data_IF_577674291880
#
_entry.id   IF_577674291880
#
_cell.length_a   1.000
_cell.length_b   1.000
_cell.length_c   1.000
_cell.angle_alpha   90.00
_cell.angle_beta   90.00
_cell.angle_gamma   90.00
#
_symmetry.space_group_name_H-M   'P 1'
#
loop_
_entity.id
_entity.type
_entity.pdbx_description
1 polymer ?
#
# COMPACT_ATOMS: atom_id res chain seq x y z
N UNK A 1 -2.55 19.62 -43.67
CA UNK A 1 -1.14 19.11 -44.43
C UNK A 1 -0.88 17.80 -43.21
N UNK A 2 -0.93 16.87 -43.76
CA UNK A 2 -0.61 15.57 -42.63
C UNK A 2 0.83 15.30 -42.92
N UNK A 3 1.71 14.74 -41.74
CA UNK A 3 2.87 13.62 -41.63
C UNK A 3 2.95 12.82 -40.45
N UNK A 4 2.23 11.64 -40.68
CA UNK A 4 2.60 10.68 -39.55
C UNK A 4 3.56 9.84 -40.25
N UNK A 5 4.65 9.64 -39.16
CA UNK A 5 5.21 8.65 -39.38
C UNK A 5 5.55 7.40 -38.47
N UNK A 6 4.96 6.21 -39.26
CA UNK A 6 5.17 5.17 -38.57
C UNK A 6 6.65 4.34 -38.72
N UNK A 7 6.87 3.88 -37.74
CA UNK A 7 7.96 2.96 -37.53
C UNK A 7 7.51 1.30 -36.86
N UNK A 8 7.85 0.53 -37.71
CA UNK A 8 7.48 -1.01 -37.65
C UNK A 8 8.32 -1.77 -36.71
N UNK A 9 7.54 -3.08 -36.52
CA UNK A 9 8.64 -3.83 -35.37
C UNK A 9 9.26 -4.34 -35.69
N UNK A 10 10.42 -5.28 -34.64
CA UNK A 10 11.44 -6.32 -34.38
C UNK A 10 10.59 -7.06 -33.14
N UNK A 11 10.28 -8.14 -33.54
CA UNK A 11 9.96 -9.37 -32.93
C UNK A 11 10.93 -10.16 -32.78
N UNK A 12 12.13 -11.17 -31.67
CA UNK A 12 13.01 -11.36 -31.47
C UNK A 12 12.66 -12.86 -30.74
N UNK A 13 12.08 -13.77 -31.78
CA UNK A 13 12.17 -14.74 -31.14
C UNK A 13 13.32 -15.53 -30.67
N UNK A 14 13.27 -16.45 -29.40
CA UNK A 14 14.48 -16.73 -29.21
C UNK A 14 14.20 -18.59 -28.69
N UNK A 15 14.41 -19.39 -29.45
CA UNK A 15 13.94 -21.08 -29.35
C UNK A 15 14.76 -21.60 -29.35
N UNK A 16 14.87 -22.19 -27.98
CA UNK A 16 16.00 -23.56 -27.13
C UNK A 16 15.16 -24.68 -26.88
N UNK A 17 14.91 -25.63 -28.25
CA UNK A 17 14.76 -26.83 -28.47
C UNK A 17 15.88 -27.88 -27.44
N UNK A 18 15.92 -28.51 -26.75
CA UNK A 18 16.61 -29.60 -26.59
C UNK A 18 15.67 -31.34 -26.58
N UNK A 19 15.36 -31.99 -27.70
CA UNK A 19 14.98 -33.27 -27.56
C UNK A 19 16.21 -33.87 -26.94
N UNK A 20 16.14 -35.39 -26.04
CA UNK A 20 16.97 -36.07 -25.56
C UNK A 20 16.28 -37.36 -25.52
N UNK A 21 15.82 -38.04 -26.29
CA UNK A 21 15.50 -39.33 -26.23
C UNK A 21 16.38 -40.42 -26.27
N UNK A 22 16.19 -41.22 -24.46
CA UNK A 22 17.27 -42.42 -24.52
C UNK A 22 16.13 -43.54 -24.16
N UNK A 23 16.81 -44.57 -24.66
CA UNK A 23 15.50 -45.75 -24.38
C UNK A 23 15.49 -46.70 -23.67
N UNK A 24 14.56 -47.31 -23.11
CA UNK A 24 14.37 -48.56 -22.61
C UNK A 24 15.61 -49.70 -22.29
N UNK A 25 15.69 -50.00 -20.89
CA UNK A 25 15.80 -51.42 -20.90
C UNK A 25 15.47 -52.03 -19.38
N UNK A 26 14.87 -53.02 -19.70
CA UNK A 26 13.35 -53.75 -19.05
C UNK A 26 14.66 -54.61 -18.87
N UNK A 27 14.88 -55.16 -16.70
CA UNK A 27 15.35 -56.43 -16.85
C UNK A 27 14.16 -56.91 -15.10
N UNK A 28 13.86 -57.99 -15.36
CA UNK A 28 13.08 -58.49 -14.47
C UNK A 28 14.17 -59.85 -13.55
N UNK A 29 14.01 -59.40 -12.09
CA UNK A 29 13.82 -60.59 -11.16
C UNK A 29 13.91 -59.91 -9.87
N UNK A 30 13.54 -61.30 -8.69
CA UNK A 30 12.35 -60.46 -7.41
C UNK A 30 13.49 -60.61 -5.94
N UNK A 31 12.89 -60.64 -5.28
CA UNK A 31 13.02 -60.81 -4.28
C UNK A 31 14.34 -59.81 -3.37
N UNK A 32 14.31 -59.12 -2.50
CA UNK A 32 14.61 -58.79 -1.13
C UNK A 32 13.80 -57.72 -0.44
N UNK A 33 13.33 -58.39 0.55
CA UNK A 33 12.34 -57.00 1.19
C UNK A 33 13.22 -55.46 1.55
N UNK A 34 13.22 -54.09 1.45
CA UNK A 34 13.13 -53.61 2.14
C UNK A 34 12.10 -52.50 2.75
N UNK A 35 11.71 -51.99 3.79
CA UNK A 35 10.48 -51.11 4.14
C UNK A 35 10.24 -50.11 4.02
N UNK A 36 10.06 -50.22 2.19
CA UNK A 36 9.48 -48.07 2.16
C UNK A 36 8.17 -48.19 3.01
N UNK A 37 8.18 -47.06 3.60
CA UNK A 37 7.29 -46.26 4.15
C UNK A 37 6.12 -45.79 3.03
N UNK A 38 5.42 -46.51 2.69
CA UNK A 38 4.80 -45.95 1.48
C UNK A 38 4.18 -44.54 1.53
N UNK A 39 4.75 -43.73 1.93
CA UNK A 39 4.34 -42.36 1.79
C UNK A 39 3.40 -42.15 0.66
N UNK A 40 1.69 -42.48 0.91
CA UNK A 40 1.04 -42.50 -0.32
C UNK A 40 0.94 -40.79 -0.64
N UNK A 41 2.03 -39.82 -1.62
CA UNK A 41 1.85 -39.02 -1.94
C UNK A 41 0.26 -38.76 -2.85
N UNK A 42 -0.48 -38.27 -1.87
CA UNK A 42 -1.85 -38.16 -2.21
C UNK A 42 -1.96 -37.36 -3.62
N UNK A 43 -1.87 -38.12 -4.78
CA UNK A 43 -2.13 -37.30 -6.55
C UNK A 43 -2.82 -36.58 -6.00
N UNK A 44 -2.22 -35.09 -6.20
CA UNK A 44 -3.57 -34.00 -6.29
C UNK A 44 -4.44 -34.37 -7.52
N UNK A 45 -5.43 -34.72 -7.26
CA UNK A 45 -6.15 -34.61 -8.99
C UNK A 45 -6.17 -33.12 -9.42
N UNK A 46 -5.31 -33.25 -10.54
CA UNK A 46 -5.29 -31.90 -11.36
C UNK A 46 -6.50 -31.41 -11.57
N UNK A 47 -7.19 -30.15 -10.42
CA UNK A 47 -8.12 -29.58 -10.99
C UNK A 47 -8.09 -29.36 -11.99
N UNK A 48 -8.88 -29.24 -13.07
CA UNK A 48 -8.85 -28.67 -14.27
C UNK A 48 -10.27 -27.44 -13.87
N UNK A 49 -9.75 -27.04 -12.76
CA UNK A 49 -9.80 -25.53 -13.11
C UNK A 49 -9.13 -24.87 -13.30
N UNK A 50 -9.85 -23.71 -14.52
CA UNK A 50 -9.25 -22.88 -15.66
C UNK A 50 -8.27 -21.89 -14.79
N UNK A 51 -6.96 -21.76 -14.60
CA UNK A 51 -5.65 -21.43 -14.01
C UNK A 51 -6.22 -20.30 -13.61
N UNK A 52 -7.20 -19.30 -14.43
CA UNK A 52 -7.54 -18.19 -13.79
C UNK A 52 -8.67 -17.63 -12.67
N UNK A 53 -9.26 -18.95 -12.49
CA UNK A 53 -9.98 -18.77 -11.25
C UNK A 53 -8.75 -18.95 -9.93
N UNK A 54 -8.01 -19.41 -10.14
CA UNK A 54 -6.93 -19.23 -8.84
C UNK A 54 -5.84 -18.32 -9.05
N UNK A 55 -5.66 -17.53 -9.93
CA UNK A 55 -5.33 -16.18 -10.18
C UNK A 55 -6.04 -15.31 -9.39
N UNK A 56 -7.19 -15.41 -10.05
CA UNK A 56 -8.47 -14.37 -9.56
C UNK A 56 -8.22 -14.66 -7.69
N UNK A 57 -8.74 -16.11 -7.25
CA UNK A 57 -8.67 -16.50 -5.61
C UNK A 57 -7.31 -15.69 -5.15
N UNK A 58 -6.26 -15.81 -5.05
CA UNK A 58 -4.51 -15.85 -4.46
C UNK A 58 -4.36 -14.60 -4.82
N UNK A 59 -5.28 -13.42 -5.49
CA UNK A 59 -5.03 -12.00 -6.04
C UNK A 59 -6.22 -11.69 -5.09
N UNK A 60 -6.80 -12.20 -4.89
CA UNK A 60 -8.03 -11.70 -3.60
C UNK A 60 -8.01 -11.98 -2.39
N UNK A 61 -7.07 -12.95 -1.95
CA UNK A 61 -6.29 -13.35 -1.04
C UNK A 61 -5.34 -11.64 -0.12
N UNK A 62 -4.05 -11.68 -1.72
CA UNK A 62 -3.50 -10.61 -1.49
C UNK A 62 -4.49 -9.18 -1.14
N UNK A 63 -5.28 -9.11 -1.98
CA UNK A 63 -6.08 -7.60 -1.34
C UNK A 63 -6.68 -7.77 -0.41
N UNK A 64 -7.40 -8.61 0.20
CA UNK A 64 -7.97 -9.07 1.75
C UNK A 64 -7.32 -8.31 2.70
N UNK A 65 -5.62 -9.44 2.94
CA UNK A 65 -5.08 -8.74 3.74
C UNK A 65 -4.26 -7.21 3.50
N UNK A 66 -4.24 -6.62 1.82
CA UNK A 66 -4.01 -5.21 2.46
C UNK A 66 -4.55 -4.29 2.67
N UNK A 67 -6.26 -4.36 2.53
CA UNK A 67 -7.05 -3.67 3.49
C UNK A 67 -7.29 -3.62 4.74
N UNK A 68 -7.39 -5.26 5.08
CA UNK A 68 -7.10 -5.31 6.54
C UNK A 68 -5.96 -4.62 7.49
N UNK A 69 -4.63 -4.81 6.45
CA UNK A 69 -3.34 -4.51 7.24
C UNK A 69 -3.74 -2.41 7.06
N UNK A 70 -4.16 -1.77 6.45
CA UNK A 70 -4.52 -0.83 6.39
C UNK A 70 -5.16 -0.45 7.11
N UNK A 71 -6.80 -1.02 7.13
CA UNK A 71 -7.76 -0.58 8.48
C UNK A 71 -7.02 -0.97 9.94
N UNK A 72 -6.48 -1.94 10.09
CA UNK A 72 -5.48 -1.93 11.43
C UNK A 72 -4.63 -1.08 11.74
N UNK A 73 -3.80 -0.47 10.82
CA UNK A 73 -2.87 0.69 10.81
C UNK A 73 -4.09 1.99 11.27
N UNK A 74 -5.07 2.20 10.47
CA UNK A 74 -5.29 3.60 10.57
C UNK A 74 -6.29 3.82 11.77
N UNK A 75 -6.92 1.88 12.25
CA UNK A 75 -7.62 2.65 14.05
C UNK A 75 -6.62 2.48 15.05
N UNK A 76 -5.36 2.08 14.45
CA UNK A 76 -4.32 2.06 15.71
C UNK A 76 -4.39 3.90 15.85
N UNK A 77 -3.98 4.81 14.51
CA UNK A 77 -3.58 6.36 14.92
C UNK A 77 -4.56 7.17 14.64
N UNK A 78 -5.71 6.57 13.80
CA UNK A 78 -6.45 7.64 13.70
C UNK A 78 -7.53 8.33 14.24
N UNK A 79 -7.91 7.72 15.69
CA UNK A 79 -8.47 8.47 16.49
C UNK A 79 -7.90 9.49 17.73
N UNK A 80 -6.97 8.79 17.64
CA UNK A 80 -6.10 9.45 18.42
C UNK A 80 -5.44 10.83 17.82
N UNK A 81 -5.16 10.75 16.83
CA UNK A 81 -5.20 11.82 15.83
C UNK A 81 -6.15 12.72 15.89
N UNK A 82 -7.13 11.93 15.33
CA UNK A 82 -8.34 13.07 15.35
C UNK A 82 -8.56 13.86 16.66
N UNK A 83 -8.92 13.08 17.48
CA UNK A 83 -8.72 14.12 19.07
C UNK A 83 -8.06 14.62 18.86
N UNK A 84 -6.58 14.74 18.88
CA UNK A 84 -5.53 15.71 18.93
C UNK A 84 -5.67 16.80 18.45
N UNK A 85 -6.41 16.93 17.24
CA UNK A 85 -6.68 17.68 16.11
C UNK A 85 -7.56 18.51 16.28
N UNK A 86 -8.44 17.85 16.29
CA UNK A 86 -9.90 18.73 16.87
C UNK A 86 -9.85 19.13 18.13
N UNK A 87 -8.94 19.38 19.30
CA UNK A 87 -8.67 20.20 20.51
C UNK A 87 -7.64 21.04 20.52
N UNK A 88 -6.92 20.67 19.41
CA UNK A 88 -6.18 21.62 18.54
C UNK A 88 -6.53 23.02 18.11
N UNK A 89 -7.88 22.43 17.11
CA UNK A 89 -8.67 23.49 16.25
C UNK A 89 -9.70 24.28 16.82
N UNK A 90 -10.42 23.31 18.17
CA UNK A 90 -11.02 24.47 19.07
C UNK A 90 -10.44 25.27 20.09
N UNK A 91 -8.91 25.06 20.19
CA UNK A 91 -8.17 25.85 21.14
C UNK A 91 -8.08 27.28 20.53
N UNK A 92 -7.35 27.05 18.77
CA UNK A 92 -7.24 28.17 17.96
C UNK A 92 -8.45 28.56 17.87
N UNK A 93 -9.29 28.40 17.59
CA UNK A 93 -10.95 29.36 17.47
C UNK A 93 -11.05 29.82 18.38
N UNK A 94 -10.93 29.26 20.22
CA UNK A 94 -11.37 30.38 21.15
C UNK A 94 -9.77 31.52 21.33
N UNK A 95 -8.96 31.50 20.91
CA UNK A 95 -8.08 32.15 21.02
C UNK A 95 -8.30 33.46 19.84
N UNK A 96 -9.05 33.12 18.60
CA UNK A 96 -9.35 34.06 17.62
C UNK A 96 -10.26 34.80 18.38
N UNK A 97 -11.35 33.88 18.51
CA UNK A 97 -12.76 34.81 19.82
C UNK A 97 -12.19 36.48 20.55
N UNK A 98 -11.24 36.25 21.33
CA UNK A 98 -10.70 36.36 21.38
C UNK A 98 -9.15 37.70 21.23
N UNK A 99 -9.19 37.49 20.21
CA UNK A 99 -8.05 38.54 19.44
C UNK A 99 -8.87 39.56 18.72
N UNK A 100 -8.15 40.84 18.32
CA UNK A 100 -8.64 41.59 17.52
C UNK A 100 -8.03 41.45 16.05
N UNK A 101 -8.64 40.74 15.00
CA UNK A 101 -7.99 40.80 13.46
C UNK A 101 -7.69 41.91 12.78
N UNK A 102 -7.99 43.11 13.01
CA UNK A 102 -8.21 44.18 12.55
C UNK A 102 -6.86 45.60 12.36
N UNK A 103 -6.02 45.01 13.48
CA UNK A 103 -5.12 45.64 14.05
C UNK A 103 -3.95 45.39 13.59
N UNK A 104 -3.29 44.23 12.50
CA UNK A 104 -2.26 44.29 11.70
C UNK A 104 -2.49 42.95 10.87
N UNK A 105 -3.60 43.37 9.42
CA UNK A 105 -3.52 42.69 8.61
C UNK A 105 -3.11 41.41 7.85
N UNK A 106 -2.28 41.67 8.29
CA UNK A 106 -0.74 41.27 7.68
C UNK A 106 -0.59 39.41 9.01
N UNK A 107 -0.73 39.86 10.04
CA UNK A 107 -0.64 38.98 11.04
C UNK A 107 -2.25 37.80 11.18
N UNK A 108 -3.43 39.09 11.05
CA UNK A 108 -4.39 38.65 10.51
C UNK A 108 -4.42 36.90 9.55
N UNK A 109 -3.93 37.52 8.27
CA UNK A 109 -3.80 36.62 7.40
C UNK A 109 -3.18 35.55 8.06
N UNK A 110 -2.25 35.48 8.41
CA UNK A 110 -1.60 34.15 9.03
C UNK A 110 -1.85 33.55 9.86
N UNK A 111 -2.44 34.10 10.82
CA UNK A 111 -3.58 33.49 12.02
C UNK A 111 -4.55 32.75 11.15
N UNK A 112 -5.75 33.14 9.76
CA UNK A 112 -6.94 32.78 9.29
C UNK A 112 -6.45 31.50 8.52
N UNK A 113 -5.02 31.24 7.93
CA UNK A 113 -4.61 30.20 7.05
C UNK A 113 -3.99 29.36 7.94
N UNK A 114 -2.81 29.50 8.76
CA UNK A 114 -3.13 28.33 10.24
C UNK A 114 -4.40 27.84 10.13
N UNK A 115 -5.49 28.30 10.75
CA UNK A 115 -6.83 28.24 11.65
C UNK A 115 -7.15 27.31 9.68
N UNK A 116 -7.30 27.27 8.82
CA UNK A 116 -7.97 26.87 7.63
C UNK A 116 -7.41 25.84 7.32
N UNK A 117 -5.93 25.61 7.44
CA UNK A 117 -4.94 24.85 7.21
C UNK A 117 -5.16 23.57 8.84
N UNK A 118 -5.56 23.73 9.53
CA UNK A 118 -5.97 22.68 10.92
C UNK A 118 -7.16 22.52 10.41
N UNK A 119 -8.24 23.26 10.11
CA UNK A 119 -9.92 22.43 9.55
C UNK A 119 -9.77 21.88 8.67
N UNK A 120 -8.45 21.59 7.55
CA UNK A 120 -8.39 20.65 6.70
C UNK A 120 -8.04 19.39 7.09
N UNK A 121 -6.98 19.52 8.02
CA UNK A 121 -6.79 18.52 8.66
C UNK A 121 -7.69 17.84 9.62
N UNK A 122 -8.21 18.11 10.45
CA UNK A 122 -9.19 17.64 10.85
C UNK A 122 -10.46 16.97 9.39
N UNK A 123 -10.83 17.78 8.95
CA UNK A 123 -11.74 17.20 7.75
C UNK A 123 -10.88 15.79 7.03
N UNK A 124 -9.90 15.83 6.89
CA UNK A 124 -8.80 14.52 6.33
C UNK A 124 -9.06 13.18 6.98
N UNK A 125 -8.94 13.63 8.65
CA UNK A 125 -8.95 12.57 9.19
C UNK A 125 -10.52 11.88 9.36
N UNK A 126 -11.32 13.10 9.61
CA UNK A 126 -12.71 12.73 9.18
C UNK A 126 -13.29 11.90 8.49
N UNK A 127 -12.57 12.15 7.05
CA UNK A 127 -12.82 11.64 5.61
C UNK A 127 -11.97 9.91 6.03
N UNK A 128 -10.80 9.60 6.33
CA UNK A 128 -10.30 8.43 6.84
C UNK A 128 -10.84 8.02 7.60
N UNK A 129 -11.58 8.46 8.54
CA UNK A 129 -12.59 7.63 9.60
C UNK A 129 -13.12 6.64 8.52
N UNK A 130 -14.13 7.65 7.86
CA UNK A 130 -15.22 7.07 7.27
C UNK A 130 -15.16 5.90 6.17
N UNK A 131 -13.84 6.17 5.34
CA UNK A 131 -13.07 5.57 4.98
C UNK A 131 -12.86 3.95 5.04
N UNK A 132 -11.98 3.99 6.23
CA UNK A 132 -11.97 2.75 7.23
C UNK A 132 -13.26 2.05 7.86
N UNK A 133 -13.97 2.84 7.91
CA UNK A 133 -15.42 2.57 8.11
C UNK A 133 -16.35 1.59 6.79
N UNK A 134 -16.23 2.11 5.85
CA UNK A 134 -16.50 1.55 4.41
C UNK A 134 -15.75 0.55 4.05
N UNK A 135 -14.47 0.07 4.43
CA UNK A 135 -14.11 -0.71 3.93
C UNK A 135 -13.65 -2.06 5.07
N UNK A 136 -14.17 -1.88 5.91
CA UNK A 136 -14.46 -2.48 7.48
C UNK A 136 -15.66 -2.94 6.64
N UNK A 137 -16.69 -2.48 6.78
CA UNK A 137 -18.32 -2.84 6.22
C UNK A 137 -18.49 -3.78 5.03
N UNK A 138 -17.24 -3.53 3.83
CA UNK A 138 -17.49 -4.32 2.81
C UNK A 138 -16.46 -5.37 2.82
N UNK A 139 -15.68 -5.54 3.96
CA UNK A 139 -14.91 -6.96 4.57
C UNK A 139 -16.03 -8.15 4.90
N UNK A 140 -16.91 -7.29 5.69
CA UNK A 140 -18.08 -7.87 6.50
C UNK A 140 -18.82 -8.47 5.52
N UNK A 141 -19.35 -7.90 4.86
CA UNK A 141 -20.01 -8.83 3.48
C UNK A 141 -19.93 -9.54 2.72
N UNK A 142 -18.62 -9.71 2.93
CA UNK A 142 -18.02 -10.68 1.95
C UNK A 142 -17.72 -11.76 2.40
N UNK A 143 -17.27 -12.01 3.80
CA UNK A 143 -17.26 -12.78 4.98
C UNK A 143 -18.42 -13.63 4.90
N UNK A 144 -19.48 -12.88 4.72
CA UNK A 144 -21.14 -13.33 4.31
C UNK A 144 -20.77 -14.10 3.51
N UNK A 145 -20.44 -14.63 2.39
CA UNK A 145 -20.19 -15.13 0.83
C UNK A 145 -21.32 -14.34 0.30
N UNK A 146 -21.57 -12.86 0.19
CA UNK A 146 -23.04 -12.65 -0.43
C UNK A 146 -22.68 -11.89 -1.69
N UNK A 147 -20.93 -11.48 -1.99
CA UNK A 147 -20.92 -10.70 -2.98
C UNK A 147 -19.50 -10.80 -3.81
N UNK A 148 -19.66 -10.13 -5.01
CA UNK A 148 -18.31 -10.73 -5.94
C UNK A 148 -17.31 -9.91 -5.99
N UNK A 149 -16.23 -10.03 -6.95
CA UNK A 149 -15.10 -9.28 -6.82
C UNK A 149 -14.91 -7.28 -7.29
N UNK A 150 -16.33 -7.23 -7.72
CA UNK A 150 -16.17 -5.33 -7.99
C UNK A 150 -16.52 -5.10 -6.31
N UNK A 151 -16.98 -5.62 -5.14
CA UNK A 151 -17.50 -4.82 -3.90
C UNK A 151 -15.25 -5.13 -2.93
N UNK A 152 -14.45 -5.87 -3.52
CA UNK A 152 -13.60 -6.36 -3.50
C UNK A 152 -12.42 -5.24 -3.50
N UNK A 153 -12.52 -4.40 -4.83
CA UNK A 153 -11.97 -3.91 -5.71
C UNK A 153 -12.37 -2.57 -4.98
N UNK A 154 -13.83 -2.24 -4.45
CA UNK A 154 -14.16 -0.64 -4.04
C UNK A 154 -13.60 -0.70 -2.55
N UNK A 155 -13.13 -1.84 -1.53
CA UNK A 155 -12.74 -1.75 -0.51
C UNK A 155 -11.16 -1.66 -0.73
N UNK A 156 -10.46 -1.70 -1.83
CA UNK A 156 -9.25 -1.82 -1.84
C UNK A 156 -8.92 -0.14 -2.51
N UNK A 157 -9.77 0.18 -3.20
CA UNK A 157 -9.30 1.77 -3.19
C UNK A 157 -9.54 2.69 -2.08
N UNK A 158 -10.51 2.11 -1.26
CA UNK A 158 -10.70 2.69 -0.38
C UNK A 158 -9.95 2.39 0.75
N UNK A 159 -9.35 1.69 0.89
CA UNK A 159 -8.28 1.13 1.52
C UNK A 159 -6.77 1.90 0.55
N UNK A 160 -6.61 2.38 -0.09
CA UNK A 160 -5.54 2.95 -1.04
C UNK A 160 -5.60 4.38 -0.35
N UNK A 161 -6.92 4.97 -0.21
CA UNK A 161 -7.40 6.02 0.27
C UNK A 161 -6.78 6.43 1.23
N UNK A 162 -7.14 5.08 2.66
CA UNK A 162 -6.72 5.13 3.72
C UNK A 162 -5.36 5.58 3.62
N UNK A 163 -4.67 4.70 3.01
CA UNK A 163 -2.86 4.77 3.02
C UNK A 163 -2.33 6.25 2.84
N UNK A 164 -3.33 7.33 1.70
CA UNK A 164 -2.53 7.94 1.37
C UNK A 164 -2.85 8.87 2.29
N UNK A 165 -4.04 9.56 2.87
CA UNK A 165 -4.55 10.52 4.08
C UNK A 165 -3.80 9.94 5.27
N UNK A 166 -3.07 8.98 5.69
CA UNK A 166 -2.70 8.96 6.91
C UNK A 166 -1.36 9.08 6.31
N UNK A 167 -0.23 8.97 5.41
CA UNK A 167 1.07 8.93 5.24
C UNK A 167 0.67 10.44 5.15
N UNK A 168 0.08 11.14 4.47
CA UNK A 168 0.41 12.68 4.15
C UNK A 168 0.11 13.77 5.53
N UNK A 169 -0.89 12.80 6.15
CA UNK A 169 -0.78 13.09 7.56
C UNK A 169 0.43 13.01 8.79
N UNK A 170 0.55 11.75 8.60
CA UNK A 170 2.22 11.78 9.33
C UNK A 170 3.21 12.77 8.44
N UNK A 171 3.27 12.51 7.68
CA UNK A 171 4.78 13.80 7.06
C UNK A 171 4.40 14.73 7.25
N UNK A 172 3.16 15.43 7.60
CA UNK A 172 2.65 17.09 7.73
C UNK A 172 3.31 16.65 9.61
N UNK A 173 3.14 16.13 9.81
CA UNK A 173 3.91 16.24 11.63
C UNK A 173 5.00 16.31 11.34
N UNK A 174 6.11 15.78 10.56
CA UNK A 174 7.26 15.35 10.59
C UNK A 174 7.95 16.80 10.53
N UNK A 175 7.50 16.96 9.25
CA UNK A 175 7.65 18.62 8.16
C UNK A 175 6.74 20.00 8.56
N UNK A 176 7.43 20.40 9.83
CA UNK A 176 7.37 21.19 10.26
C UNK A 176 8.68 22.57 10.80
N UNK A 177 9.35 22.34 10.20
CA UNK A 177 10.94 23.07 10.37
C UNK A 177 10.91 24.46 8.92
N UNK A 178 11.64 25.38 9.52
CA UNK A 178 11.14 26.28 8.48
C UNK A 178 11.73 26.43 7.12
N UNK A 179 12.39 24.85 6.87
CA UNK A 179 13.39 24.66 5.40
C UNK A 179 12.84 23.47 5.06
N UNK A 180 11.95 23.00 5.67
CA UNK A 180 11.28 21.16 5.55
C UNK A 180 10.44 21.29 4.11
N UNK A 181 10.17 22.32 3.60
CA UNK A 181 9.53 22.44 2.29
C UNK A 181 10.76 22.91 1.11
N UNK A 182 11.97 23.65 1.68
CA UNK A 182 12.82 23.41 0.59
C UNK A 182 13.71 22.63 0.48
N UNK A 183 14.20 22.26 -1.16
CA UNK A 183 14.73 21.37 -1.51
C UNK A 183 16.62 21.17 -0.45
N UNK A 184 16.58 19.81 -0.08
CA UNK A 184 17.67 19.63 0.54
C UNK A 184 19.21 19.45 -0.78
N UNK A 185 20.28 19.86 -0.28
CA UNK A 185 21.31 19.71 -1.31
C UNK A 185 22.53 19.20 -0.35
N UNK A 186 22.48 17.49 -0.38
CA UNK A 186 23.49 17.04 0.16
C UNK A 186 25.22 17.21 -0.64
N UNK A 187 25.98 17.38 0.35
CA UNK A 187 27.44 17.18 -0.05
C UNK A 187 27.86 16.51 0.65
N UNK A 188 28.80 15.67 0.06
CA UNK A 188 29.77 14.44 0.57
C UNK A 188 31.10 14.67 0.09
N UNK A 189 31.64 15.50 1.90
CA UNK A 189 33.15 15.12 1.58
C UNK A 189 33.92 14.62 1.88
N UNK A 190 34.87 14.07 0.96
CA UNK A 190 36.10 12.97 1.90
C UNK A 190 36.93 13.08 2.53
N UNK A 191 36.74 12.61 4.08
CA UNK A 191 37.74 12.60 5.02
C UNK A 191 39.27 12.82 4.59
N UNK A 192 39.91 13.62 5.46
CA UNK A 192 41.46 13.45 5.08
C UNK A 192 42.33 12.52 5.49
N UNK A 193 42.05 11.14 6.09
CA UNK A 193 42.57 9.89 5.88
C UNK A 193 42.17 8.82 5.15
N UNK A 194 42.46 8.30 4.22
CA UNK A 194 42.30 7.01 3.37
C UNK A 194 41.52 5.84 3.96
N UNK A 195 41.63 4.95 2.82
CA UNK A 195 41.25 3.98 3.37
C UNK A 195 41.08 2.56 4.16
N UNK A 196 40.02 3.08 4.99
CA UNK A 196 39.55 1.62 6.17
C UNK A 196 39.66 1.40 7.29
N UNK A 197 38.70 1.34 8.48
CA UNK A 197 39.52 1.33 9.80
C UNK A 197 39.89 -0.16 10.15
N UNK A 198 41.08 -0.43 11.00
CA UNK A 198 41.11 -2.11 11.34
C UNK A 198 39.87 -2.43 12.20
N UNK A 199 39.26 -3.45 11.79
CA UNK A 199 38.21 -4.63 12.39
C UNK A 199 38.75 -4.78 13.67
#
# INVERSE_FOLDING_TARGET
MATMVSKTAHHVVSSFGSKGHSSLARNNNPHLGLFLCSFKIRACHSINSNNNDIYKQVGLFSLRRKIEDAVIRAEMYASTALEMEEASWIKQEEMMRDSDLWDDPTKSNDILVKLANSAKVVDSLKDLRYKVEEAQLIKQLTEMNAIGYGLYKQAYDAAVDVGNILDQYEISKLLKGPFDMAGACLVIKAGPAGIYPKV
#
